data_IF_912523118861
#
_entry.id   IF_912523118861
#
_cell.length_a   1.000
_cell.length_b   1.000
_cell.length_c   1.000
_cell.angle_alpha   90.00
_cell.angle_beta   90.00
_cell.angle_gamma   90.00
#
_symmetry.space_group_name_H-M   'P 1'
#
loop_
_entity.id
_entity.type
_entity.pdbx_description
1 polymer ?
#
# COMPACT_ATOMS: atom_id res chain seq x y z
N UNK A 1 29.63 5.09 -14.56
CA UNK A 1 28.61 4.44 -13.71
C UNK A 1 29.58 3.10 -12.92
N UNK A 2 29.78 3.29 -11.86
CA UNK A 2 30.79 2.04 -11.16
C UNK A 2 29.70 0.76 -11.35
N UNK A 3 30.14 0.09 -11.66
CA UNK A 3 29.76 -1.37 -12.34
C UNK A 3 29.24 -2.30 -10.44
N UNK A 4 27.94 -2.47 -10.58
CA UNK A 4 27.49 -2.88 -9.42
C UNK A 4 28.19 -4.32 -9.48
N UNK A 5 28.45 -5.00 -8.17
CA UNK A 5 29.02 -6.53 -8.42
C UNK A 5 28.09 -7.23 -8.53
N UNK A 6 28.03 -8.09 -8.68
CA UNK A 6 27.16 -9.68 -8.62
C UNK A 6 26.56 -9.66 -6.90
N UNK A 7 27.44 -9.39 -5.80
CA UNK A 7 27.73 -8.87 -4.91
C UNK A 7 26.50 -8.26 -4.31
N UNK A 8 26.93 -7.20 -4.79
CA UNK A 8 25.82 -5.99 -4.04
C UNK A 8 24.71 -6.17 -4.15
N UNK A 9 24.61 -7.17 -5.77
CA UNK A 9 23.36 -7.08 -6.01
C UNK A 9 22.37 -8.15 -5.12
N UNK A 10 22.90 -9.25 -4.53
CA UNK A 10 22.44 -10.35 -3.62
C UNK A 10 22.25 -9.32 -2.89
N UNK A 11 22.99 -8.76 -1.99
CA UNK A 11 22.96 -8.00 -0.82
C UNK A 11 21.69 -7.18 -0.75
N UNK A 12 21.61 -6.52 -2.10
CA UNK A 12 20.71 -5.50 -1.89
C UNK A 12 19.26 -6.50 -2.06
N UNK A 13 19.07 -7.28 -2.86
CA UNK A 13 18.02 -8.11 -2.98
C UNK A 13 17.65 -8.53 -1.40
N UNK A 14 18.48 -9.30 -0.72
CA UNK A 14 18.18 -9.68 0.37
C UNK A 14 17.83 -9.11 1.24
N UNK A 15 18.39 -7.36 1.62
CA UNK A 15 18.10 -6.49 2.16
C UNK A 15 16.32 -5.96 1.60
N UNK A 16 16.45 -5.94 0.31
CA UNK A 16 14.73 -5.43 0.32
C UNK A 16 13.78 -6.58 0.57
N UNK A 17 14.03 -7.39 0.81
CA UNK A 17 12.98 -9.00 1.08
C UNK A 17 12.93 -8.74 2.16
N UNK A 18 14.02 -8.88 3.18
CA UNK A 18 13.78 -8.32 4.67
C UNK A 18 13.03 -7.09 4.89
N UNK A 19 13.10 -6.19 4.15
CA UNK A 19 12.01 -4.68 4.60
C UNK A 19 10.52 -4.80 3.59
N UNK A 20 10.47 -5.79 2.91
CA UNK A 20 9.69 -6.44 2.32
C UNK A 20 8.68 -6.92 3.42
N UNK A 21 9.46 -7.83 3.89
CA UNK A 21 9.15 -8.64 5.14
C UNK A 21 8.16 -8.19 6.11
N UNK A 22 9.27 -7.06 6.79
CA UNK A 22 8.88 -6.16 8.15
C UNK A 22 7.61 -5.45 7.73
N UNK A 23 7.30 -4.91 6.25
CA UNK A 23 6.18 -3.98 5.81
C UNK A 23 5.38 -4.65 5.90
N UNK A 24 4.94 -5.67 5.56
CA UNK A 24 3.70 -7.10 5.83
C UNK A 24 3.93 -7.38 7.20
N UNK A 25 4.26 -7.82 7.79
CA UNK A 25 4.08 -7.89 9.41
C UNK A 25 3.44 -6.49 10.04
N UNK A 26 4.03 -5.29 9.59
CA UNK A 26 3.27 -4.09 10.40
C UNK A 26 1.97 -3.65 9.68
N UNK A 27 2.20 -4.15 8.31
CA UNK A 27 0.41 -3.83 7.74
C UNK A 27 -0.52 -4.84 8.00
N UNK A 28 0.14 -6.17 8.50
CA UNK A 28 -0.74 -7.12 9.64
C UNK A 28 -0.87 -6.69 10.86
N UNK A 29 -0.18 -6.34 10.89
CA UNK A 29 -0.63 -5.86 12.87
C UNK A 29 -1.67 -4.37 12.29
N UNK A 30 -1.50 -3.51 11.48
CA UNK A 30 -1.96 -2.20 11.60
C UNK A 30 -3.37 -2.72 11.36
N UNK A 31 -3.85 -4.00 10.27
CA UNK A 31 -5.17 -4.42 10.04
C UNK A 31 -5.77 -5.22 11.08
N UNK A 32 -4.91 -5.72 12.05
CA UNK A 32 -5.89 -6.35 12.64
C UNK A 32 -6.17 -5.55 14.43
N UNK A 33 -5.45 -3.80 14.40
CA UNK A 33 -5.89 -3.16 15.21
C UNK A 33 -6.91 -2.06 14.58
N UNK A 34 -6.84 -1.76 13.54
CA UNK A 34 -7.39 -0.68 12.76
C UNK A 34 -8.98 -1.76 12.49
N UNK A 35 -8.97 -2.73 11.67
CA UNK A 35 -10.19 -3.11 11.48
C UNK A 35 -11.30 -3.61 12.87
N UNK A 36 -11.95 -3.12 12.80
CA UNK A 36 -13.19 -4.04 14.03
C UNK A 36 -13.73 -5.67 13.40
N UNK A 37 -13.70 -5.79 14.93
CA UNK A 37 -13.76 -7.50 14.69
C UNK A 37 -15.30 -7.71 13.42
N UNK A 38 -15.26 -8.73 12.40
CA UNK A 38 -16.46 -8.46 12.27
C UNK A 38 -17.69 -9.06 12.57
N UNK A 39 -18.48 -8.79 12.19
CA UNK A 39 -19.91 -9.46 12.65
C UNK A 39 -20.26 -10.85 13.16
N UNK A 40 -20.30 -11.57 14.04
CA UNK A 40 -20.19 -12.39 14.14
C UNK A 40 -21.15 -13.39 13.06
N UNK A 41 -21.93 -12.61 12.90
CA UNK A 41 -23.04 -13.11 11.94
C UNK A 41 -21.67 -13.72 10.69
N UNK A 42 -20.94 -12.94 10.01
CA UNK A 42 -20.64 -13.26 8.81
C UNK A 42 -19.70 -14.49 9.24
N UNK A 43 -20.09 -15.21 7.92
CA UNK A 43 -19.66 -16.09 8.08
C UNK A 43 -18.56 -16.54 6.48
N UNK A 44 -18.43 -15.94 6.20
CA UNK A 44 -17.54 -15.68 4.76
C UNK A 44 -16.88 -14.17 4.41
N UNK A 45 -15.60 -14.17 4.15
CA UNK A 45 -15.03 -13.05 3.82
C UNK A 45 -15.46 -11.98 2.81
N UNK A 46 -16.55 -12.23 1.78
CA UNK A 46 -17.51 -11.61 0.78
C UNK A 46 -18.60 -10.95 2.19
N UNK A 47 -19.09 -12.00 3.26
CA UNK A 47 -20.03 -11.41 3.61
C UNK A 47 -19.78 -9.87 4.95
N UNK A 48 -18.25 -10.43 5.03
CA UNK A 48 -17.23 -9.29 6.00
C UNK A 48 -17.46 -8.21 5.20
N UNK A 49 -16.99 -8.18 3.48
CA UNK A 49 -16.86 -7.04 2.34
C UNK A 49 -18.36 -6.44 2.27
N UNK A 50 -19.32 -7.29 2.63
CA UNK A 50 -20.14 -6.53 2.31
C UNK A 50 -21.41 -5.82 3.56
N UNK A 51 -20.99 -6.74 4.52
CA UNK A 51 -21.52 -5.76 5.64
C UNK A 51 -20.67 -4.08 6.02
N UNK A 52 -19.41 -4.30 5.31
CA UNK A 52 -18.53 -2.99 5.49
C UNK A 52 -18.61 -2.33 4.15
N UNK A 53 -19.51 -2.34 3.07
CA UNK A 53 -19.95 -1.63 1.80
C UNK A 53 -21.58 -1.64 2.23
N UNK A 54 -22.12 -2.28 3.20
CA UNK A 54 -23.52 -1.42 3.12
C UNK A 54 -23.70 -0.16 3.72
N UNK A 55 -22.65 0.37 5.10
CA UNK A 55 -22.91 1.31 6.10
C UNK A 55 -21.78 2.23 5.46
N UNK A 56 -22.06 3.32 4.11
CA UNK A 56 -21.36 3.71 3.44
C UNK A 56 -20.55 4.83 4.07
N UNK A 57 -21.39 5.95 4.69
CA UNK A 57 -20.99 6.86 5.15
C UNK A 57 -20.36 6.83 6.79
N UNK A 58 -20.48 5.88 7.48
CA UNK A 58 -20.32 5.26 8.67
C UNK A 58 -18.66 4.48 8.58
N UNK A 59 -18.87 4.37 7.09
CA UNK A 59 -17.39 3.53 6.70
C UNK A 59 -16.81 4.39 6.05
N UNK A 60 -16.83 5.70 5.48
CA UNK A 60 -16.32 6.26 5.20
C UNK A 60 -15.11 7.14 5.92
N UNK A 61 -16.46 7.89 6.96
CA UNK A 61 -15.35 7.81 8.17
C UNK A 61 -14.73 7.04 9.48
N UNK A 62 -14.68 5.68 9.22
CA UNK A 62 -14.20 5.12 9.81
C UNK A 62 -12.93 4.44 8.49
N UNK A 63 -12.96 4.54 7.28
CA UNK A 63 -11.44 4.51 6.31
C UNK A 63 -11.02 5.35 6.36
N UNK A 64 -11.35 6.49 6.52
CA UNK A 64 -10.48 7.83 6.68
C UNK A 64 -9.95 7.80 8.05
N UNK A 65 -10.32 7.74 9.59
CA UNK A 65 -9.86 7.65 10.47
C UNK A 65 -8.96 6.26 10.86
N UNK A 66 -9.15 5.65 9.89
CA UNK A 66 -8.04 4.35 9.93
C UNK A 66 -7.09 4.55 9.13
N UNK A 67 -7.18 5.41 7.45
CA UNK A 67 -6.17 5.95 6.69
C UNK A 67 -5.47 6.91 7.59
N UNK A 68 -5.69 7.46 8.22
CA UNK A 68 -4.76 8.77 9.25
C UNK A 68 -4.11 8.22 10.16
N UNK A 69 -4.86 7.16 11.29
CA UNK A 69 -4.07 6.06 11.82
C UNK A 69 -2.97 5.29 10.66
N UNK A 70 -3.21 4.72 9.71
CA UNK A 70 -2.09 4.44 9.41
C UNK A 70 -1.10 5.24 8.72
N UNK A 71 -1.25 6.20 8.44
CA UNK A 71 -0.06 7.22 7.96
C UNK A 71 0.41 7.41 9.31
N UNK A 72 -0.15 7.77 10.20
CA UNK A 72 0.04 8.10 11.19
C UNK A 72 1.49 7.41 11.88
N UNK A 73 1.04 5.64 11.59
CA UNK A 73 1.88 4.74 12.14
C UNK A 73 2.70 4.19 11.02
N UNK A 74 2.64 4.87 10.07
CA UNK A 74 4.21 4.93 8.62
C UNK A 74 4.59 5.90 8.51
N UNK A 75 4.53 6.75 9.63
CA UNK A 75 5.45 7.79 9.83
C UNK A 75 5.17 8.97 8.14
N UNK A 76 4.23 8.65 7.54
CA UNK A 76 3.46 9.08 6.54
C UNK A 76 2.83 10.58 7.01
N UNK A 77 2.76 11.84 6.56
CA UNK A 77 2.39 12.90 7.11
C UNK A 77 0.94 12.59 6.28
N UNK A 78 -0.15 13.23 7.76
CA UNK A 78 -1.88 13.45 6.82
C UNK A 78 -2.01 14.45 5.99
N UNK A 79 -1.21 15.07 5.40
CA UNK A 79 -1.31 15.76 4.42
C UNK A 79 0.10 15.61 3.04
N UNK A 80 0.15 13.74 3.32
CA UNK A 80 0.96 13.52 2.63
C UNK A 80 -0.33 13.90 0.50
N UNK A 81 0.63 14.91 0.08
CA UNK A 81 -0.05 14.96 -1.36
C UNK A 81 0.83 13.66 -1.82
N UNK A 82 0.81 12.77 -2.69
CA UNK A 82 1.04 11.74 -3.48
C UNK A 82 1.73 12.36 -4.89
N UNK A 83 1.59 13.82 -5.03
CA UNK A 83 2.21 14.18 -6.07
C UNK A 83 1.57 14.05 -7.59
N UNK A 84 1.48 14.83 -8.89
CA UNK A 84 0.87 14.82 -9.91
C UNK A 84 1.15 13.31 -10.88
N UNK A 85 0.26 13.20 -11.48
CA UNK A 85 0.36 12.08 -12.42
C UNK A 85 2.09 11.96 -13.17
N UNK A 86 2.47 12.98 -13.57
CA UNK A 86 3.20 13.63 -14.42
C UNK A 86 4.79 13.41 -13.25
N UNK A 87 4.63 13.82 -12.40
CA UNK A 87 5.84 13.80 -11.13
C UNK A 87 6.11 11.62 -10.98
N UNK A 88 4.84 11.34 -10.79
CA UNK A 88 4.96 9.82 -10.70
C UNK A 88 5.91 9.20 -11.84
N UNK A 89 4.80 9.62 -13.25
CA UNK A 89 5.53 8.81 -14.31
C UNK A 89 7.34 9.28 -14.67
N UNK A 90 7.36 10.34 -14.11
CA UNK A 90 8.98 11.18 -14.32
C UNK A 90 9.51 10.32 -12.89
N UNK A 91 9.59 10.23 -11.82
CA UNK A 91 10.25 9.38 -10.89
C UNK A 91 10.43 7.75 -11.48
N UNK A 92 9.43 7.56 -11.79
CA UNK A 92 9.44 5.92 -12.42
C UNK A 92 10.33 5.43 -13.27
N UNK A 93 10.47 6.61 -14.30
CA UNK A 93 11.25 6.98 -15.61
C UNK A 93 12.77 6.95 -14.97
N UNK A 94 13.13 7.84 -14.01
CA UNK A 94 14.20 8.24 -13.18
C UNK A 94 14.78 6.51 -12.46
N UNK A 95 14.05 6.23 -11.93
CA UNK A 95 14.32 4.81 -11.35
C UNK A 95 14.36 3.40 -12.07
N UNK A 96 14.08 3.45 -13.97
CA UNK A 96 13.88 2.62 -14.58
C UNK A 96 12.73 1.34 -14.26
N UNK A 97 11.69 2.27 -13.67
CA UNK A 97 10.37 1.43 -13.06
C UNK A 97 9.27 1.17 -14.73
N UNK A 98 8.68 0.50 -15.25
CA UNK A 98 8.04 0.59 -16.33
C UNK A 98 6.72 -0.20 -15.50
N UNK A 99 5.54 0.78 -16.21
CA UNK A 99 4.60 0.18 -15.50
C UNK A 99 3.98 -0.86 -16.17
N UNK A 100 4.26 -1.37 -17.25
CA UNK A 100 3.86 -2.89 -18.31
C UNK A 100 5.02 -3.77 -17.40
N UNK A 101 5.87 -3.61 -16.55
CA UNK A 101 6.72 -4.92 -16.28
C UNK A 101 6.13 -5.45 -14.85
N UNK A 102 5.58 -5.13 -13.85
CA UNK A 102 4.63 -5.41 -12.88
C UNK A 102 2.97 -5.02 -13.12
N UNK A 103 2.14 -5.61 -11.68
CA UNK A 103 1.13 -5.80 -11.86
C UNK A 103 0.80 -4.41 -11.11
N UNK A 104 1.53 -4.19 -10.25
CA UNK A 104 1.18 -2.83 -9.03
C UNK A 104 1.49 -1.89 -9.57
N UNK A 105 2.31 -1.35 -10.61
CA UNK A 105 2.67 -0.11 -11.10
C UNK A 105 1.13 0.04 -12.14
N UNK A 106 1.04 -1.05 -12.52
CA UNK A 106 0.11 -1.01 -13.84
C UNK A 106 -1.11 0.03 -13.06
N UNK A 107 -1.59 -1.13 -12.34
CA UNK A 107 -2.84 -0.57 -11.34
C UNK A 107 -2.54 0.55 -10.80
N UNK A 108 -1.78 1.24 -9.84
CA UNK A 108 -1.56 2.21 -9.90
C UNK A 108 -1.57 3.55 -10.72
N UNK A 109 -1.12 3.19 -11.42
CA UNK A 109 -1.32 4.10 -13.15
C UNK A 109 -2.66 4.48 -13.47
N UNK A 110 -3.32 3.01 -13.49
CA UNK A 110 -4.86 3.19 -14.29
C UNK A 110 -5.37 3.52 -13.11
N UNK A 111 -5.37 3.76 -11.94
CA UNK A 111 -6.34 4.43 -10.66
C UNK A 111 -6.10 5.57 -10.97
N UNK A 112 -4.55 6.27 -11.18
CA UNK A 112 -4.41 7.63 -11.12
C UNK A 112 -4.73 8.73 -12.34
N UNK A 113 -4.82 7.87 -13.57
CA UNK A 113 -5.43 8.53 -15.08
C UNK A 113 -6.58 8.20 -15.38
N UNK A 114 -7.47 7.86 -14.05
CA UNK A 114 -9.28 7.44 -13.88
C UNK A 114 -9.99 9.18 -13.44
#
# INVERSE_FOLDING_TARGET
MENATLEDVIQRLDRLEKMVGHVNEKLSWLVDELVPEPPKNCKTGEEVMAYYGRNKERNNKMTEEILDRLFEKMGIPPDFDPGSIEELHESMRQHGIRAADNEFSRAIIEEREK
#
